data_IF_734540213843
#
_entry.id   IF_734540213843
#
_cell.length_a   1.000
_cell.length_b   1.000
_cell.length_c   1.000
_cell.angle_alpha   90.00
_cell.angle_beta   90.00
_cell.angle_gamma   90.00
#
_symmetry.space_group_name_H-M   'P 1'
#
loop_
_entity.id
_entity.type
_entity.pdbx_description
1 polymer ?
#
# COMPACT_ATOMS: atom_id res chain seq x y z
N UNK A 1 15.20 27.60 5.61
CA UNK A 1 13.73 27.46 5.72
C UNK A 1 13.22 25.59 5.59
N UNK A 2 13.33 25.32 6.60
CA UNK A 2 13.07 23.64 7.26
C UNK A 2 11.14 23.61 7.30
N UNK A 3 11.02 23.50 6.15
CA UNK A 3 9.18 22.94 6.48
C UNK A 3 9.03 21.71 6.73
N UNK A 4 8.89 21.53 7.96
CA UNK A 4 8.16 20.35 8.79
C UNK A 4 6.61 20.43 8.57
N UNK A 5 6.50 19.44 7.43
CA UNK A 5 5.23 19.12 7.52
C UNK A 5 4.38 18.38 8.56
N UNK A 6 3.44 19.66 9.18
CA UNK A 6 2.83 18.87 10.63
C UNK A 6 1.24 18.62 9.99
N UNK A 7 1.13 17.37 10.32
CA UNK A 7 0.53 16.78 9.63
C UNK A 7 -0.88 16.87 11.08
N UNK A 8 -1.50 18.15 10.61
CA UNK A 8 -2.86 17.66 11.76
C UNK A 8 -3.90 16.45 11.71
N UNK A 9 -4.31 16.27 13.36
CA UNK A 9 -4.38 14.78 13.31
C UNK A 9 -6.10 15.43 13.74
N UNK A 10 -7.03 15.19 12.88
CA UNK A 10 -8.53 15.04 13.40
C UNK A 10 -9.30 13.96 13.90
N UNK A 11 -9.99 14.10 15.32
CA UNK A 11 -9.93 13.10 15.94
C UNK A 11 -11.26 11.94 15.82
N UNK A 12 -10.94 11.25 14.57
CA UNK A 12 -11.92 10.18 14.53
C UNK A 12 -11.29 9.36 14.68
N UNK A 13 -11.52 7.94 15.20
CA UNK A 13 -10.78 6.71 15.14
C UNK A 13 -9.72 6.17 13.98
N UNK A 14 -8.65 6.45 13.61
CA UNK A 14 -7.61 6.22 13.02
C UNK A 14 -7.43 4.81 13.09
N UNK A 15 -7.54 4.24 12.47
CA UNK A 15 -6.68 2.65 12.06
C UNK A 15 -5.55 3.42 11.98
N UNK A 16 -4.49 3.86 13.33
CA UNK A 16 -3.34 4.03 12.77
C UNK A 16 -2.23 3.82 11.73
N UNK A 17 -1.68 4.38 11.50
CA UNK A 17 -1.27 3.65 9.93
C UNK A 17 -0.07 3.83 10.78
N UNK A 18 0.23 2.16 10.00
CA UNK A 18 1.45 1.23 10.72
C UNK A 18 3.03 1.89 10.38
N UNK A 19 3.06 2.54 9.55
CA UNK A 19 4.26 3.16 8.76
C UNK A 19 4.02 3.66 7.68
N UNK A 20 5.22 4.31 7.07
CA UNK A 20 5.02 4.34 5.80
C UNK A 20 4.63 3.22 4.66
N UNK A 21 4.10 3.41 3.22
CA UNK A 21 4.27 1.81 2.35
C UNK A 21 5.40 1.86 1.56
N UNK A 22 5.52 0.68 0.95
CA UNK A 22 6.25 0.80 -0.18
C UNK A 22 6.17 1.53 -1.47
N UNK A 23 4.69 2.19 -1.42
CA UNK A 23 4.70 3.27 -2.35
C UNK A 23 4.80 4.48 -1.68
N UNK A 24 5.57 5.50 -2.62
CA UNK A 24 5.39 6.82 -1.83
C UNK A 24 4.35 7.35 -2.03
N UNK A 25 4.42 8.04 -0.95
CA UNK A 25 3.02 8.95 -0.72
C UNK A 25 1.20 8.51 -0.25
N UNK A 26 1.84 6.92 0.02
CA UNK A 26 0.82 6.29 0.55
C UNK A 26 1.31 6.14 1.83
N UNK A 27 -0.04 5.83 2.80
CA UNK A 27 0.58 4.89 4.61
C UNK A 27 -0.14 3.13 4.52
N UNK A 28 0.62 2.61 5.52
CA UNK A 28 0.30 1.21 5.74
C UNK A 28 -0.90 1.65 6.36
N UNK A 29 -1.89 0.70 6.24
CA UNK A 29 -2.99 0.26 7.03
C UNK A 29 -2.52 -0.96 7.67
N UNK A 30 -2.22 -2.25 6.54
CA UNK A 30 -2.15 -3.71 7.05
C UNK A 30 -1.04 -4.21 6.34
N UNK A 31 -0.14 -4.58 6.89
CA UNK A 31 1.21 -5.64 6.23
C UNK A 31 0.49 -7.20 6.08
N UNK A 32 0.63 -7.76 4.70
CA UNK A 32 0.72 -9.03 4.97
C UNK A 32 1.58 -9.40 3.78
N UNK A 33 2.77 -9.93 5.02
CA UNK A 33 3.91 -10.38 3.81
C UNK A 33 4.23 -11.65 3.35
N UNK A 34 3.24 -12.83 3.88
CA UNK A 34 3.12 -13.83 3.27
C UNK A 34 2.41 -13.98 1.96
N UNK A 35 2.13 -13.20 1.48
CA UNK A 35 1.02 -12.51 -0.06
C UNK A 35 2.25 -11.60 -0.38
N UNK A 36 3.28 -10.71 -0.10
CA UNK A 36 3.86 -10.05 -0.68
C UNK A 36 3.14 -8.92 -1.10
N UNK A 37 1.68 -8.54 -0.16
CA UNK A 37 1.16 -7.00 -0.22
C UNK A 37 0.77 -6.50 0.82
N UNK A 38 0.80 -5.44 0.58
CA UNK A 38 0.29 -3.95 1.70
C UNK A 38 -0.77 -3.69 1.63
N UNK A 39 -2.01 -3.22 2.17
CA UNK A 39 -2.98 -2.92 2.22
C UNK A 39 -3.07 -0.95 2.63
N UNK A 40 -2.96 -0.29 1.81
CA UNK A 40 -2.58 1.03 2.06
C UNK A 40 -3.78 2.35 1.43
N UNK A 41 -3.39 3.20 2.40
CA UNK A 41 -4.63 5.08 2.06
C UNK A 41 -3.94 5.25 2.09
N UNK A 42 -4.26 6.97 1.07
CA UNK A 42 -3.82 8.25 0.87
C UNK A 42 -4.20 8.91 1.24
N UNK A 43 -5.94 9.31 1.86
CA UNK A 43 -6.58 9.68 1.84
C UNK A 43 -7.96 8.67 2.98
N UNK A 44 -9.16 9.60 3.61
CA UNK A 44 -9.79 8.70 4.40
C UNK A 44 -10.84 7.62 3.87
N UNK A 45 -10.92 7.97 2.17
CA UNK A 45 -11.64 6.90 1.76
C UNK A 45 -10.85 6.45 0.26
N UNK A 46 -9.44 6.18 0.54
CA UNK A 46 -8.81 6.02 -0.76
C UNK A 46 -7.53 4.96 0.11
N UNK A 47 -8.74 3.54 -0.64
CA UNK A 47 -7.45 2.54 -0.28
C UNK A 47 -6.71 1.54 -1.49
N UNK A 48 -5.71 1.03 -1.53
CA UNK A 48 -5.47 0.02 -2.41
C UNK A 48 -4.56 -0.82 -1.73
N UNK A 49 -4.56 -2.07 -2.83
CA UNK A 49 -3.48 -3.02 -2.42
C UNK A 49 -2.42 -3.17 -3.26
N UNK A 50 -0.98 -2.88 -2.13
CA UNK A 50 0.09 -2.55 -3.04
C UNK A 50 0.85 -3.80 -2.99
N UNK A 51 1.67 -4.13 -4.14
CA UNK A 51 2.58 -5.30 -4.29
C UNK A 51 3.91 -4.77 -3.96
N UNK A 52 4.67 -5.65 -2.82
CA UNK A 52 5.86 -4.84 -2.42
C UNK A 52 6.95 -5.31 -3.33
N UNK A 53 7.06 -6.30 -3.96
CA UNK A 53 8.07 -6.99 -5.03
C UNK A 53 7.82 -5.56 -5.91
N UNK A 54 6.79 -5.71 -6.86
CA UNK A 54 6.88 -5.13 -8.19
C UNK A 54 6.06 -3.32 -8.03
N UNK A 55 5.89 -2.82 -6.68
CA UNK A 55 5.77 -1.39 -6.21
C UNK A 55 4.02 -0.89 -6.90
N UNK A 56 3.60 -1.60 -7.11
CA UNK A 56 2.01 -1.45 -7.95
C UNK A 56 1.31 -1.82 -7.12
N UNK A 57 0.81 -0.77 -7.00
CA UNK A 57 -1.16 -0.39 -6.36
C UNK A 57 -2.21 -0.43 -7.27
N UNK A 58 -2.87 -1.56 -6.77
CA UNK A 58 -4.48 -1.30 -7.17
C UNK A 58 -5.48 -0.99 -6.02
N UNK A 59 -5.95 0.07 -7.10
CA UNK A 59 -7.06 0.75 -6.50
C UNK A 59 -8.26 0.03 -6.09
N UNK A 60 -8.82 0.30 -4.76
CA UNK A 60 -9.90 -0.72 -4.41
C UNK A 60 -10.80 0.42 -3.67
N UNK A 61 -12.07 0.00 -3.75
CA UNK A 61 -13.22 0.98 -3.55
C UNK A 61 -13.61 0.80 -2.09
N UNK A 62 -13.44 -0.20 -1.66
CA UNK A 62 -13.58 -0.36 0.48
C UNK A 62 -12.51 -0.80 0.78
N UNK A 63 -11.58 -0.91 1.93
CA UNK A 63 -10.63 -1.62 1.92
C UNK A 63 -11.22 -3.02 2.45
N UNK A 64 -11.89 -3.94 2.15
CA UNK A 64 -12.10 -5.34 2.43
C UNK A 64 -12.25 -6.15 1.00
N UNK A 65 -12.23 -5.08 -0.18
CA UNK A 65 -11.82 -5.89 -1.26
C UNK A 65 -10.71 -6.43 -1.46
N UNK A 66 -9.52 -5.81 -0.75
CA UNK A 66 -8.02 -6.50 -0.49
C UNK A 66 -8.13 -7.83 0.00
N UNK A 67 -9.23 -8.43 0.18
CA UNK A 67 -9.46 -9.44 0.56
C UNK A 67 -9.75 -10.97 -1.03
N UNK A 68 -10.16 -10.35 -1.60
CA UNK A 68 -10.34 -11.28 -2.55
C UNK A 68 -9.26 -11.60 -3.90
N UNK A 69 -9.06 -9.93 -3.95
CA UNK A 69 -7.66 -10.00 -4.64
C UNK A 69 -6.08 -10.51 -4.62
N UNK A 70 -6.34 -11.12 -2.59
CA UNK A 70 -4.84 -11.27 -2.29
C UNK A 70 -5.58 -13.06 -2.10
N UNK A 71 -6.66 -13.78 -2.10
CA UNK A 71 -6.81 -15.09 -2.36
C UNK A 71 -6.78 -15.10 -4.03
N UNK A 72 -7.25 -14.54 -4.79
CA UNK A 72 -7.35 -14.93 -5.93
C UNK A 72 -6.00 -14.53 -7.12
N UNK A 73 -5.50 -13.61 -6.15
CA UNK A 73 -3.88 -13.38 -6.98
C UNK A 73 -3.92 -12.65 -8.36
N UNK A 74 -3.14 -12.39 -8.87
CA UNK A 74 -3.55 -11.93 -10.84
C UNK A 74 -3.78 -10.59 -10.69
N UNK A 75 -3.58 -9.42 -9.50
CA UNK A 75 -3.75 -8.47 -9.71
C UNK A 75 -2.90 -7.35 -9.91
N UNK A 76 -1.39 -7.46 -9.57
CA UNK A 76 -0.05 -7.44 -9.58
C UNK A 76 0.38 -7.73 -10.88
N UNK A 77 0.36 -6.64 -12.12
CA UNK A 77 1.01 -7.00 -13.36
C UNK A 77 2.55 -7.42 -13.55
N UNK A 78 3.25 -7.17 -12.62
CA UNK A 78 4.81 -7.68 -12.38
C UNK A 78 4.43 -9.47 -12.12
N UNK A 79 3.87 -9.71 -10.93
CA UNK A 79 3.04 -11.14 -10.93
C UNK A 79 3.38 -11.76 -12.06
N UNK A 80 1.72 -10.79 -12.56
CA UNK A 80 1.25 -11.99 -13.69
C UNK A 80 2.32 -12.41 -14.71
N UNK A 81 3.17 -11.13 -15.14
CA UNK A 81 4.42 -11.13 -16.54
C UNK A 81 5.44 -11.99 -15.78
N UNK A 82 5.68 -12.47 -14.34
CA UNK A 82 6.77 -13.32 -14.18
C UNK A 82 7.74 -12.43 -14.15
N UNK A 83 7.55 -10.93 -14.04
CA UNK A 83 8.67 -9.98 -14.07
C UNK A 83 10.00 -10.25 -12.63
N UNK A 84 10.94 -9.69 -12.68
CA UNK A 84 11.68 -9.58 -11.81
C UNK A 84 11.25 -8.56 -10.71
N UNK A 85 11.47 -8.40 -8.98
CA UNK A 85 11.22 -7.58 -8.14
C UNK A 85 11.56 -6.03 -8.80
N UNK A 86 11.14 -4.97 -8.63
CA UNK A 86 11.57 -4.02 -9.10
C UNK A 86 12.18 -3.89 -8.15
N UNK A 87 14.01 -3.85 -8.63
CA UNK A 87 15.50 -3.47 -7.68
C UNK A 87 15.26 -2.14 -7.17
N UNK A 88 15.15 -2.06 -5.83
CA UNK A 88 15.45 -1.15 -4.95
C UNK A 88 17.06 -0.64 -5.35
N UNK A 89 17.24 0.31 -6.12
CA UNK A 89 18.43 0.71 -5.62
C UNK A 89 19.06 1.05 -4.21
N UNK A 90 19.42 0.30 -3.50
CA UNK A 90 20.50 0.36 -2.38
C UNK A 90 20.94 1.65 -3.05
N UNK A 91 20.46 2.59 -1.88
CA UNK A 91 21.42 3.63 -1.74
C UNK A 91 22.44 3.48 -0.18
#
# INVERSE_FOLDING_TARGET
MQRTHHVSSDGRRRVDALGPSVIPGWDLVYDHPKDGAQVIRREESTYALACTVHRHAKALSTQNEERPWRESGGWCPGCVAGLPPVSGETA
#
